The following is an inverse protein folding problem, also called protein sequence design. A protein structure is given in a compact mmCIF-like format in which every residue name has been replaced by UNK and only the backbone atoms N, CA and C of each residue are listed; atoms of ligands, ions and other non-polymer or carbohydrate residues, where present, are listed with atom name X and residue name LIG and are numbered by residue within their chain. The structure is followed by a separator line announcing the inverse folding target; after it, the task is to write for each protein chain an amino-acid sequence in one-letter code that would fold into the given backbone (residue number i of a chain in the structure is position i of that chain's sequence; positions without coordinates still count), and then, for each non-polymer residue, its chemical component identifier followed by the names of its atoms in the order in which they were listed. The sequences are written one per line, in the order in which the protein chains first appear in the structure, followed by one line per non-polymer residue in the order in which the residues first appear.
data_IF_066224613932
#
_entry.id   IF_066224613932
#
_cell.length_a   1.000
_cell.length_b   1.000
_cell.length_c   1.000
_cell.angle_alpha   90.00
_cell.angle_beta   90.00
_cell.angle_gamma   90.00
#
_symmetry.space_group_name_H-M   'P 1'
#
loop_
_entity.id
_entity.type
_entity.pdbx_description
1 polymer ?
#
# COMPACT_ATOMS: atom_id res chain seq x y z
N UNK A 1 -7.02 -16.45 41.84
CA UNK A 1 -7.39 -15.88 40.48
C UNK A 1 -6.74 -15.15 39.47
N UNK A 2 -5.63 -15.51 38.61
CA UNK A 2 -4.63 -14.63 37.79
C UNK A 2 -5.55 -13.53 37.00
N UNK A 3 -5.81 -12.27 37.30
CA UNK A 3 -6.27 -10.66 36.78
C UNK A 3 -6.64 -11.19 35.55
N UNK A 4 -7.60 -11.28 34.41
CA UNK A 4 -7.69 -11.25 33.12
C UNK A 4 -6.96 -10.02 32.61
N UNK A 5 -5.97 -10.57 31.50
CA UNK A 5 -5.36 -9.62 31.39
C UNK A 5 -5.93 -8.63 30.11
N UNK A 6 -6.77 -7.32 30.22
CA UNK A 6 -7.43 -6.44 29.64
C UNK A 6 -6.95 -6.60 28.04
N UNK A 7 -7.99 -7.15 27.26
CA UNK A 7 -6.94 -7.44 25.81
C UNK A 7 -7.27 -5.94 24.89
N UNK A 8 -8.34 -5.21 25.30
CA UNK A 8 -8.44 -3.77 24.67
C UNK A 8 -8.06 -2.66 25.73
N UNK A 9 -7.96 -1.61 25.42
CA UNK A 9 -8.22 -0.67 26.49
C UNK A 9 -9.91 0.45 25.98
N UNK A 10 -10.31 -0.16 24.84
CA UNK A 10 -11.98 0.28 24.23
C UNK A 10 -12.27 -0.63 25.47
N UNK A 11 -13.21 0.41 25.82
CA UNK A 11 -14.42 0.04 26.83
C UNK A 11 -15.49 -0.46 26.63
N UNK A 12 -16.15 -0.66 25.13
CA UNK A 12 -16.83 -1.26 25.00
C UNK A 12 -16.28 -2.65 24.27
N UNK A 13 -15.23 -2.99 23.76
CA UNK A 13 -14.73 -4.23 23.52
C UNK A 13 -14.76 -5.18 24.35
N UNK A 14 -14.04 -4.93 25.56
CA UNK A 14 -14.20 -6.16 26.42
C UNK A 14 -15.57 -6.64 26.94
N UNK A 15 -16.53 -5.86 26.83
CA UNK A 15 -17.82 -6.90 27.12
C UNK A 15 -17.89 -7.72 26.18
N UNK A 16 -18.03 -7.25 24.95
CA UNK A 16 -17.76 -8.05 23.48
C UNK A 16 -17.18 -9.03 23.41
N UNK A 17 -16.17 -8.95 23.97
CA UNK A 17 -15.39 -10.47 23.71
C UNK A 17 -15.56 -11.27 24.94
N UNK A 18 -15.72 -11.01 26.51
CA UNK A 18 -16.77 -11.72 27.33
C UNK A 18 -18.11 -12.38 26.77
N UNK A 19 -19.37 -11.80 25.84
CA UNK A 19 -20.12 -12.31 25.40
C UNK A 19 -19.74 -13.37 24.08
N UNK A 20 -18.75 -13.24 23.23
CA UNK A 20 -17.71 -13.96 22.42
C UNK A 20 -17.57 -14.93 23.06
N UNK A 21 -16.99 -15.24 24.25
CA UNK A 21 -16.28 -16.05 25.23
C UNK A 21 -17.42 -16.96 25.39
N UNK A 22 -18.62 -16.57 25.95
CA UNK A 22 -19.52 -17.16 26.34
C UNK A 22 -20.58 -18.21 25.04
N UNK A 23 -20.64 -17.29 23.75
CA UNK A 23 -20.71 -17.98 22.69
C UNK A 23 -20.08 -18.45 22.04
N UNK A 24 -18.81 -19.27 22.46
CA UNK A 24 -17.30 -19.93 22.00
C UNK A 24 -17.14 -19.37 20.52
N UNK A 25 -17.17 -17.99 20.51
CA UNK A 25 -16.57 -17.46 19.08
C UNK A 25 -15.37 -16.91 19.50
N UNK A 26 -14.38 -17.48 18.39
CA UNK A 26 -13.43 -17.48 18.37
C UNK A 26 -12.66 -15.91 17.19
N UNK A 27 -12.56 -15.10 18.42
CA UNK A 27 -11.57 -13.69 18.11
C UNK A 27 -10.67 -13.77 17.15
N UNK A 28 -10.09 -12.69 17.07
CA UNK A 28 -8.71 -12.25 16.51
C UNK A 28 -7.65 -12.23 18.02
N UNK A 29 -7.94 -12.02 19.14
CA UNK A 29 -6.86 -12.13 20.01
C UNK A 29 -6.59 -13.80 20.60
N UNK A 30 -7.74 -14.57 20.97
CA UNK A 30 -7.28 -16.08 20.60
C UNK A 30 -6.94 -16.68 19.49
N UNK A 31 -6.64 -16.09 18.56
CA UNK A 31 -5.70 -16.35 17.37
C UNK A 31 -4.36 -16.41 17.86
N UNK A 32 -4.61 -14.71 18.17
CA UNK A 32 -2.90 -14.52 18.79
C UNK A 32 -2.41 -15.30 19.53
N UNK A 33 -2.99 -15.63 20.37
CA UNK A 33 -2.44 -16.55 21.90
C UNK A 33 -2.01 -17.79 21.19
N UNK A 34 -3.26 -18.63 20.44
CA UNK A 34 -2.67 -19.56 19.55
C UNK A 34 -1.51 -19.98 18.61
N UNK A 35 -1.16 -18.70 18.77
CA UNK A 35 0.59 -18.13 17.50
C UNK A 35 1.37 -18.18 18.07
N UNK A 36 1.10 -18.05 19.53
CA UNK A 36 2.31 -17.74 20.39
C UNK A 36 2.83 -18.93 21.08
N UNK A 37 3.98 -18.72 20.87
CA UNK A 37 5.33 -17.91 20.65
C UNK A 37 5.00 -17.48 19.22
N UNK A 38 5.20 -16.53 18.52
CA UNK A 38 5.57 -16.34 16.97
C UNK A 38 7.01 -16.72 16.57
N UNK A 39 7.24 -17.24 15.58
CA UNK A 39 8.25 -17.77 15.27
C UNK A 39 9.63 -16.34 14.94
N UNK A 40 10.51 -16.48 15.67
CA UNK A 40 11.91 -15.58 15.65
C UNK A 40 12.20 -14.99 14.27
N UNK A 41 12.65 -16.08 13.78
CA UNK A 41 13.23 -15.54 12.54
C UNK A 41 12.19 -14.82 11.36
N UNK A 42 10.74 -15.18 11.33
CA UNK A 42 10.20 -14.09 10.55
C UNK A 42 9.95 -13.14 11.01
N UNK A 43 9.69 -12.58 12.27
CA UNK A 43 9.67 -11.43 13.21
C UNK A 43 11.10 -10.65 13.02
N UNK A 44 12.73 -10.89 12.99
CA UNK A 44 13.44 -10.39 12.95
C UNK A 44 13.58 -10.27 10.70
N UNK A 45 12.77 -10.71 10.07
CA UNK A 45 12.59 -10.64 9.05
C UNK A 45 13.94 -11.42 8.33
N UNK A 46 14.44 -13.18 9.08
CA UNK A 46 15.81 -13.76 8.62
C UNK A 46 15.64 -14.77 7.93
N UNK A 47 14.10 -15.21 7.24
CA UNK A 47 13.66 -15.93 6.62
C UNK A 47 13.10 -15.98 5.48
N UNK A 48 13.61 -16.76 4.27
CA UNK A 48 13.61 -16.08 3.07
C UNK A 48 12.65 -17.43 2.27
N UNK A 49 11.40 -17.56 1.61
CA UNK A 49 11.08 -18.20 0.58
C UNK A 49 10.07 -17.86 -1.07
N UNK A 50 11.52 -16.81 -1.42
CA UNK A 50 11.61 -16.35 -2.69
C UNK A 50 11.57 -17.23 -4.02
N UNK A 51 12.22 -18.90 -3.42
CA UNK A 51 12.49 -19.86 -4.59
C UNK A 51 12.16 -21.26 -3.84
N UNK A 52 12.54 -22.53 -4.93
CA UNK A 52 11.97 -23.72 -4.61
C UNK A 52 13.22 -23.85 -3.45
N UNK A 53 14.72 -23.65 -3.69
CA UNK A 53 15.82 -23.89 -2.47
C UNK A 53 15.01 -23.77 -1.06
N UNK A 54 14.45 -22.68 -1.33
CA UNK A 54 14.39 -22.15 0.36
C UNK A 54 13.21 -23.43 1.25
N UNK A 55 12.62 -22.89 2.30
CA UNK A 55 13.31 -21.84 3.40
C UNK A 55 14.22 -21.62 3.69
N UNK A 56 15.11 -20.47 3.21
CA UNK A 56 16.62 -20.09 4.04
C UNK A 56 15.82 -19.17 5.10
N UNK A 57 17.27 -19.53 6.05
CA UNK A 57 16.91 -19.13 7.73
C UNK A 57 18.00 -18.29 7.72
N UNK A 58 18.22 -17.44 8.76
CA UNK A 58 19.87 -16.70 9.31
C UNK A 58 19.66 -16.88 10.46
N UNK A 59 20.52 -17.31 11.59
CA UNK A 59 21.38 -17.67 12.91
C UNK A 59 21.51 -16.13 13.17
N UNK A 60 21.11 -14.75 13.77
CA UNK A 60 21.55 -13.43 14.19
C UNK A 60 22.52 -14.02 15.21
N UNK A 61 22.46 -14.78 16.16
CA UNK A 61 23.11 -14.71 16.90
C UNK A 61 24.46 -16.15 17.31
N UNK A 62 23.93 -17.14 16.26
CA UNK A 62 24.74 -18.16 16.08
C UNK A 62 26.08 -18.56 15.48
N UNK A 63 26.77 -20.00 14.82
CA UNK A 63 27.46 -19.45 14.25
C UNK A 63 27.37 -20.37 12.31
N UNK A 64 26.41 -20.66 12.38
CA UNK A 64 25.58 -21.37 10.91
C UNK A 64 23.71 -21.46 11.24
N UNK A 65 22.94 -21.08 9.79
CA UNK A 65 23.80 -20.91 8.76
C UNK A 65 23.56 -19.08 9.14
N UNK A 66 25.01 -18.62 8.31
CA UNK A 66 24.85 -16.96 8.15
C UNK A 66 24.77 -16.04 6.63
N UNK A 67 24.60 -17.48 5.58
CA UNK A 67 23.63 -17.24 4.34
C UNK A 67 22.66 -17.58 3.75
N UNK A 68 21.85 -17.60 2.80
CA UNK A 68 21.11 -18.32 1.93
C UNK A 68 21.71 -19.00 1.13
N UNK A 69 21.39 -20.37 0.69
CA UNK A 69 21.57 -21.19 -0.02
C UNK A 69 22.16 -20.61 -1.76
N UNK A 70 21.62 -18.96 -1.91
CA UNK A 70 21.92 -18.85 -3.08
C UNK A 70 23.32 -17.40 -3.09
N UNK A 71 24.17 -17.49 -1.30
CA UNK A 71 24.84 -16.39 -1.00
C UNK A 71 23.98 -15.33 -0.28
N UNK A 72 22.40 -14.96 -0.38
CA UNK A 72 21.97 -14.20 0.05
C UNK A 72 22.23 -13.80 1.54
N UNK A 73 22.89 -12.76 1.95
CA UNK A 73 22.77 -12.00 3.47
C UNK A 73 21.74 -11.67 4.30
N UNK A 74 22.15 -11.53 5.38
CA UNK A 74 20.37 -11.03 6.50
C UNK A 74 20.22 -9.85 5.88
N UNK A 75 21.08 -8.75 5.33
CA UNK A 75 20.79 -7.48 4.78
C UNK A 75 19.95 -8.08 3.36
N UNK A 76 20.15 -8.32 2.73
CA UNK A 76 19.13 -9.10 1.36
C UNK A 76 18.30 -9.51 2.02
N UNK A 77 17.69 -10.39 2.83
CA UNK A 77 16.92 -11.37 2.94
C UNK A 77 15.70 -10.29 3.65
N UNK A 78 16.24 -9.47 4.36
CA UNK A 78 15.99 -8.12 5.71
C UNK A 78 15.00 -7.29 4.48
N UNK A 79 15.90 -6.53 3.66
CA UNK A 79 15.57 -5.76 2.48
C UNK A 79 14.46 -6.15 1.51
N UNK A 80 14.45 -7.35 1.29
CA UNK A 80 13.30 -8.29 0.30
C UNK A 80 12.38 -8.33 1.06
N UNK A 81 12.23 -8.50 2.52
CA UNK A 81 10.79 -9.09 2.97
C UNK A 81 9.99 -8.00 2.98
N UNK A 82 11.12 -6.43 3.31
CA UNK A 82 10.33 -5.55 3.47
C UNK A 82 10.11 -4.67 2.51
N UNK A 83 10.95 -4.79 1.35
CA UNK A 83 10.32 -4.18 0.24
C UNK A 83 8.89 -5.18 -0.94
N UNK A 84 8.91 -6.20 -0.65
CA UNK A 84 7.48 -7.03 -0.46
C UNK A 84 6.87 -6.70 0.34
N UNK A 85 6.69 -6.34 1.52
CA UNK A 85 5.42 -5.60 2.22
C UNK A 85 5.28 -4.31 1.66
N UNK A 86 6.24 -3.30 1.55
CA UNK A 86 5.84 -2.10 1.21
C UNK A 86 5.20 -2.51 -0.34
N UNK A 87 5.84 -2.88 -1.43
CA UNK A 87 4.62 -3.03 -2.74
C UNK A 87 3.55 -3.99 -2.48
N UNK A 88 3.53 -4.68 -1.71
CA UNK A 88 1.92 -4.88 -1.60
C UNK A 88 0.88 -3.72 -0.98
N UNK A 89 1.15 -3.36 -0.21
CA UNK A 89 0.22 -2.01 0.29
C UNK A 89 0.45 -0.93 -0.71
N UNK A 90 1.49 -0.71 -1.66
CA UNK A 90 1.39 -0.07 -2.79
C UNK A 90 0.75 -0.42 -3.65
N UNK A 91 0.35 -2.03 -4.14
CA UNK A 91 -0.68 -2.31 -4.73
C UNK A 91 -2.03 -2.41 -4.06
N UNK A 92 -2.27 -3.09 -3.08
CA UNK A 92 -3.58 -2.66 -2.37
C UNK A 92 -4.29 -0.62 -2.85
N UNK A 93 -3.00 0.10 -2.92
CA UNK A 93 -3.76 1.35 -2.57
C UNK A 93 -3.70 1.49 -4.48
N UNK A 94 -3.24 1.14 -5.25
CA UNK A 94 -3.03 0.71 -6.32
C UNK A 94 -4.28 0.73 -7.06
N UNK A 95 -4.84 -0.55 -6.76
CA UNK A 95 -5.64 -0.90 -7.17
C UNK A 95 -7.28 -0.53 -6.39
N UNK A 96 -7.14 0.42 -5.46
CA UNK A 96 -8.04 1.22 -4.88
C UNK A 96 -8.17 2.70 -5.85
N UNK A 97 -7.02 3.11 -6.21
CA UNK A 97 -6.90 3.94 -6.94
C UNK A 97 -7.45 4.02 -8.47
N UNK A 98 -6.82 2.86 -9.06
CA UNK A 98 -7.52 2.46 -10.43
C UNK A 98 -9.23 2.40 -10.44
N UNK A 99 -9.85 1.64 -9.41
CA UNK A 99 -11.13 1.46 -9.64
C UNK A 99 -12.04 3.03 -9.31
N UNK A 100 -11.32 3.58 -8.60
CA UNK A 100 -11.56 5.20 -8.22
C UNK A 100 -11.63 6.03 -9.52
N UNK A 101 -10.43 6.11 -10.09
CA UNK A 101 -10.13 6.68 -11.62
C UNK A 101 -10.85 6.26 -12.57
N UNK A 102 -11.43 4.96 -12.74
CA UNK A 102 -12.14 4.28 -13.65
C UNK A 102 -13.46 4.43 -13.56
N UNK A 103 -13.90 4.27 -12.08
CA UNK A 103 -15.60 4.80 -12.09
C UNK A 103 -15.45 6.09 -12.20
N UNK A 104 -14.73 7.06 -11.94
CA UNK A 104 -14.74 8.34 -12.09
C UNK A 104 -14.64 8.87 -13.45
N UNK A 105 -13.86 8.22 -14.66
CA UNK A 105 -14.10 8.45 -16.35
C UNK A 105 -15.26 7.83 -16.40
N UNK A 106 -15.64 6.85 -16.42
CA UNK A 106 -16.59 6.63 -16.61
C UNK A 106 -18.22 7.39 -16.32
N UNK A 107 -18.65 7.93 -15.30
CA UNK A 107 -18.97 8.61 -14.48
C UNK A 107 -18.81 10.57 -15.38
N UNK A 108 -17.61 11.08 -15.36
CA UNK A 108 -17.41 11.84 -16.70
C UNK A 108 -18.25 11.76 -18.15
N UNK A 109 -18.03 10.12 -18.85
CA UNK A 109 -18.41 9.88 -19.58
C UNK A 109 -19.76 9.51 -19.90
N UNK A 110 -20.69 9.96 -18.52
CA UNK A 110 -22.19 9.22 -18.52
C UNK A 110 -22.02 8.14 -18.56
N UNK A 111 -21.60 7.27 -18.53
CA UNK A 111 -21.76 5.72 -18.84
C UNK A 111 -22.20 5.47 -16.77
N UNK A 112 -22.09 6.16 -15.90
CA UNK A 112 -22.81 5.61 -14.62
C UNK A 112 -23.72 6.54 -13.66
N UNK A 113 -25.05 6.31 -14.42
CA UNK A 113 -26.28 6.76 -13.60
C UNK A 113 -26.25 6.94 -12.41
N UNK A 114 -25.98 8.17 -11.42
CA UNK A 114 -26.22 8.22 -10.21
C UNK A 114 -24.88 8.68 -9.81
N UNK A 115 -23.79 8.89 -10.46
CA UNK A 115 -22.00 9.90 -10.79
C UNK A 115 -22.78 10.70 -11.01
N UNK A 116 -22.14 11.69 -10.85
CA UNK A 116 -21.15 13.59 -11.32
C UNK A 116 -20.53 14.19 -10.26
N UNK A 117 -19.86 15.36 -11.30
CA UNK A 117 -18.94 16.20 -10.51
C UNK A 117 -20.17 16.69 -9.23
N UNK A 118 -19.44 16.51 -8.26
CA UNK A 118 -19.97 17.18 -6.69
C UNK A 118 -19.12 18.37 -6.49
N UNK A 119 -17.67 18.28 -6.99
CA UNK A 119 -17.02 19.57 -6.35
C UNK A 119 -15.88 19.71 -7.81
N UNK A 120 -16.54 21.02 -8.45
CA UNK A 120 -15.75 21.13 -10.12
C UNK A 120 -14.56 22.03 -9.35
N UNK A 121 -14.72 23.08 -8.54
CA UNK A 121 -13.36 23.45 -7.41
C UNK A 121 -12.03 22.65 -7.74
N UNK A 122 -12.00 21.62 -6.98
CA UNK A 122 -11.22 19.93 -6.61
C UNK A 122 -10.93 19.19 -8.05
N UNK A 123 -12.07 19.49 -8.56
CA UNK A 123 -11.84 19.34 -10.45
C UNK A 123 -10.77 20.11 -10.91
N UNK A 124 -10.76 21.54 -10.91
CA UNK A 124 -10.19 22.59 -11.53
C UNK A 124 -8.62 22.50 -11.16
N UNK A 125 -8.52 22.65 -9.74
CA UNK A 125 -7.38 22.14 -8.94
C UNK A 125 -6.23 20.89 -9.68
N UNK A 126 -7.27 19.75 -9.70
CA UNK A 126 -6.76 18.54 -10.15
C UNK A 126 -6.30 18.76 -11.71
N UNK A 127 -6.90 19.23 -12.62
CA UNK A 127 -6.60 19.71 -13.37
C UNK A 127 -5.74 20.65 -13.93
N UNK A 128 -5.26 21.64 -13.49
CA UNK A 128 -4.22 22.41 -13.20
C UNK A 128 -2.84 21.81 -12.88
N UNK A 129 -2.83 21.10 -11.92
CA UNK A 129 -1.81 20.39 -11.29
C UNK A 129 -1.03 19.33 -12.41
N UNK A 130 -2.43 18.41 -13.50
CA UNK A 130 -2.01 17.69 -14.33
C UNK A 130 -1.70 18.39 -15.43
N UNK A 131 -0.98 20.07 -15.76
CA UNK A 131 -1.33 20.90 -16.86
C UNK A 131 -2.11 20.79 -17.98
N UNK A 132 -3.17 20.30 -17.48
CA UNK A 132 -4.46 20.26 -18.66
C UNK A 132 -5.22 22.04 -18.40
N UNK A 133 -5.44 22.67 -19.87
CA UNK A 133 -6.32 23.67 -20.21
C UNK A 133 -7.42 23.59 -19.97
N UNK A 134 -8.16 24.75 -18.96
CA UNK A 134 -9.21 24.42 -18.74
C UNK A 134 -10.21 26.08 -18.84
N UNK A 135 -9.45 26.74 -19.67
CA UNK A 135 -10.05 28.48 -20.21
C UNK A 135 -11.31 27.98 -20.99
N UNK A 136 -11.17 26.87 -21.87
CA UNK A 136 -12.29 26.76 -23.34
C UNK A 136 -12.73 25.66 -23.25
N UNK A 137 -13.05 24.14 -21.37
CA UNK A 137 -13.25 23.40 -21.67
C UNK A 137 -14.75 23.21 -20.60
N UNK A 138 -15.99 22.39 -21.02
CA UNK A 138 -16.72 22.17 -20.07
C UNK A 138 -16.67 21.40 -19.10
N UNK A 139 -17.00 21.27 -17.76
CA UNK A 139 -16.98 20.39 -16.55
C UNK A 139 -16.49 19.02 -17.47
N UNK A 140 -17.54 18.67 -18.16
CA UNK A 140 -17.20 17.20 -18.14
C UNK A 140 -16.26 17.00 -19.24
N UNK A 141 -15.68 17.93 -19.98
CA UNK A 141 -14.23 17.36 -21.04
C UNK A 141 -13.52 17.12 -20.21
N UNK A 142 -13.00 18.57 -19.18
CA UNK A 142 -12.02 18.45 -18.30
C UNK A 142 -11.52 17.07 -17.18
N UNK A 143 -12.99 16.48 -16.79
CA UNK A 143 -13.29 15.27 -16.33
C UNK A 143 -12.91 14.16 -17.07
N UNK A 144 -12.94 13.89 -18.15
CA UNK A 144 -12.67 12.88 -18.74
C UNK A 144 -11.30 13.11 -19.24
N UNK A 145 -10.47 14.23 -19.15
CA UNK A 145 -9.13 14.44 -19.20
C UNK A 145 -8.29 14.07 -18.69
N UNK A 146 -9.00 14.44 -17.32
CA UNK A 146 -8.51 14.32 -16.14
C UNK A 146 -8.65 12.59 -15.37
N UNK A 147 -9.45 11.82 -16.38
CA UNK A 147 -9.39 10.60 -16.36
C UNK A 147 -8.46 10.25 -17.01
N UNK A 148 -8.59 10.76 -18.22
CA UNK A 148 -7.47 9.59 -18.71
C UNK A 148 -6.09 9.69 -18.22
N UNK A 149 -5.73 10.82 -18.07
CA UNK A 149 -4.75 11.73 -17.57
C UNK A 149 -4.31 10.59 -16.02
N UNK A 150 -4.67 10.51 -15.71
CA UNK A 150 -4.65 9.95 -14.11
C UNK A 150 -4.57 7.80 -14.05
N UNK A 151 -5.10 7.06 -15.46
CA UNK A 151 -5.57 6.12 -16.01
C UNK A 151 -3.67 6.24 -15.93
N UNK A 152 -3.16 6.66 -16.78
CA UNK A 152 -1.71 6.63 -17.53
C UNK A 152 -0.51 6.39 -16.80
N UNK A 153 -0.85 6.73 -15.52
CA UNK A 153 0.35 7.06 -14.36
C UNK A 153 0.64 5.37 -13.88
N UNK A 154 -0.42 4.53 -14.08
CA UNK A 154 -0.50 3.13 -13.56
C UNK A 154 0.41 2.49 -14.48
N UNK A 155 0.28 2.29 -15.66
CA UNK A 155 1.44 1.51 -17.00
C UNK A 155 2.57 2.30 -17.12
N UNK A 156 2.54 3.82 -16.46
CA UNK A 156 4.31 4.39 -16.77
C UNK A 156 5.50 3.54 -17.13
N UNK A 157 6.10 3.65 -17.84
CA UNK A 157 7.11 2.97 -17.79
C UNK A 157 8.22 3.59 -17.89
N UNK A 158 8.25 5.16 -18.00
CA UNK A 158 9.46 6.65 -18.79
C UNK A 158 9.00 8.02 -17.85
N UNK A 159 9.68 8.57 -17.10
CA UNK A 159 9.61 9.72 -17.09
C UNK A 159 9.26 9.83 -15.32
N UNK A 160 8.18 10.69 -15.17
CA UNK A 160 7.86 10.73 -13.51
C UNK A 160 6.61 10.86 -13.57
N UNK A 161 5.79 9.89 -12.54
CA UNK A 161 4.40 10.17 -12.18
C UNK A 161 4.32 11.85 -11.74
N UNK A 162 2.91 12.44 -12.44
CA UNK A 162 2.39 13.88 -12.29
C UNK A 162 2.53 14.12 -10.88
N UNK A 163 2.21 13.18 -10.04
CA UNK A 163 1.72 13.61 -8.66
C UNK A 163 2.81 13.70 -7.95
N UNK A 164 3.89 13.35 -8.29
CA UNK A 164 5.21 13.86 -7.83
C UNK A 164 5.65 15.11 -7.10
N UNK A 165 5.20 16.22 -8.38
CA UNK A 165 5.00 17.74 -8.25
C UNK A 165 4.02 17.88 -7.04
N UNK A 166 3.68 17.45 -6.31
CA UNK A 166 2.84 17.58 -5.23
C UNK A 166 3.74 17.66 -3.71
N UNK A 167 4.65 17.11 -4.04
CA UNK A 167 5.66 17.20 -2.88
C UNK A 167 6.49 18.72 -2.91
N UNK A 168 6.90 19.29 -2.13
CA UNK A 168 8.19 20.62 -1.73
C UNK A 168 8.88 20.08 -2.90
N UNK A 169 9.63 21.03 -3.67
CA UNK A 169 10.54 21.37 -4.46
C UNK A 169 11.43 20.74 -4.03
N UNK A 170 12.24 21.15 -2.69
CA UNK A 170 13.49 19.86 -2.35
C UNK A 170 13.01 18.62 -1.94
N UNK A 171 12.10 18.06 -1.72
CA UNK A 171 11.47 16.90 -2.05
C UNK A 171 12.24 15.95 -3.26
N UNK A 172 11.19 16.73 -4.29
CA UNK A 172 11.56 16.33 -5.52
C UNK A 172 12.83 16.23 -5.75
N UNK A 173 13.67 17.36 -5.88
CA UNK A 173 15.70 17.23 -6.12
C UNK A 173 16.01 16.29 -5.45
N UNK A 174 15.94 16.05 -3.82
CA UNK A 174 16.11 14.90 -3.70
C UNK A 174 15.92 13.39 -3.83
N UNK A 175 14.85 13.29 -4.25
CA UNK A 175 14.26 11.90 -5.09
C UNK A 175 14.71 11.67 -6.03
N UNK A 176 14.79 12.71 -7.15
CA UNK A 176 15.53 12.62 -8.42
C UNK A 176 17.48 12.56 -8.33
N UNK A 177 18.14 12.99 -7.07
CA UNK A 177 19.08 13.36 -6.83
C UNK A 177 19.68 11.59 -6.29
N UNK A 178 18.93 10.92 -5.53
CA UNK A 178 18.87 9.61 -4.85
C UNK A 178 18.38 8.00 -5.89
N UNK A 179 17.87 8.80 -7.29
CA UNK A 179 17.46 8.03 -7.87
C UNK A 179 15.60 7.07 -7.72
N UNK A 180 14.91 7.49 -6.89
CA UNK A 180 13.84 7.00 -6.35
C UNK A 180 12.61 8.08 -6.75
N UNK A 181 12.56 8.76 -7.46
CA UNK A 181 11.54 9.59 -8.28
C UNK A 181 10.76 8.39 -9.80
N UNK A 182 9.47 8.01 -8.81
CA UNK A 182 8.99 6.98 -9.45
C UNK A 182 8.35 7.07 -11.03
N UNK A 183 8.54 6.29 -11.60
CA UNK A 183 7.67 6.13 -13.11
C UNK A 183 6.75 5.73 -13.39
N UNK A 184 5.94 4.70 -12.65
CA UNK A 184 4.60 4.78 -12.56
C UNK A 184 3.77 3.70 -11.79
N UNK A 185 2.83 3.44 -11.58
CA UNK A 185 2.92 3.23 -10.36
C UNK A 185 2.85 1.31 -9.90
N UNK A 186 2.73 0.72 -10.68
CA UNK A 186 2.55 -0.87 -10.97
C UNK A 186 4.04 -1.73 -11.60
N UNK A 187 4.56 -0.15 -12.48
CA UNK A 187 6.20 -0.35 -13.02
C UNK A 187 6.87 -0.70 -11.49
N UNK A 188 6.89 -0.20 -10.74
CA UNK A 188 7.76 0.22 -9.14
C UNK A 188 7.78 -0.86 -8.79
#
# INVERSE_FOLDING_TARGET
MTEKEKRSIDPVVEPLLEKGAKEKIKTAWDRLQEQSPQCGFGTLGLCCRHCSNGPCRIDPFGDSPQEGVCGASADTIAARHFARMTAAGAAAHSDHARAVVETFLAAAEGKVPGYGIKDEMKLYELALDLGIDVAKKSVQEIAVEVGKKSLDIFGQQEGEIFLLKRAPLKRQELWRKVGVAPRGVDRE
#
